data_IF_918956378007
#
_entry.id   IF_918956378007
#
_cell.length_a   1.000
_cell.length_b   1.000
_cell.length_c   1.000
_cell.angle_alpha   90.00
_cell.angle_beta   90.00
_cell.angle_gamma   90.00
#
_symmetry.space_group_name_H-M   'P 1'
#
loop_
_entity.id
_entity.type
_entity.pdbx_description
1 polymer ?
#
# COMPACT_ATOMS: atom_id res chain seq x y z
N UNK A 1 11.81 12.56 23.69
CA UNK A 1 10.07 13.01 23.22
C UNK A 1 9.82 11.73 22.34
N UNK A 2 8.45 11.49 22.26
CA UNK A 2 8.11 10.34 21.55
C UNK A 2 6.96 11.13 21.23
N UNK A 3 6.89 11.26 19.84
CA UNK A 3 5.89 12.03 19.36
C UNK A 3 4.69 11.17 18.91
N UNK A 4 3.85 11.20 19.74
CA UNK A 4 2.43 10.30 20.41
C UNK A 4 1.75 10.54 18.49
N UNK A 5 1.51 9.28 17.98
CA UNK A 5 1.01 9.52 16.37
C UNK A 5 0.07 8.62 16.43
N UNK A 6 -1.46 8.90 16.07
CA UNK A 6 -2.73 8.84 16.26
C UNK A 6 -2.97 7.42 15.12
N UNK A 7 -2.17 7.31 14.32
CA UNK A 7 -1.97 6.40 12.77
C UNK A 7 -1.20 6.30 13.08
N UNK A 8 -0.96 4.74 12.78
CA UNK A 8 0.27 4.08 11.93
C UNK A 8 0.06 2.86 10.80
N UNK A 9 0.79 3.10 9.65
CA UNK A 9 0.41 2.49 8.29
C UNK A 9 1.86 1.60 8.25
N UNK A 10 1.83 0.04 8.65
CA UNK A 10 3.06 -0.37 8.08
C UNK A 10 3.02 -0.89 7.16
N UNK A 11 3.81 -0.87 5.76
CA UNK A 11 4.08 -1.19 4.41
C UNK A 11 5.00 -2.45 4.44
N UNK A 12 4.61 -3.81 4.19
CA UNK A 12 5.14 -5.04 4.01
C UNK A 12 5.62 -4.83 2.22
N UNK A 13 6.90 -4.39 1.59
CA UNK A 13 7.18 -4.53 0.33
C UNK A 13 8.31 -5.60 0.02
N UNK A 14 8.61 -6.16 -1.07
CA UNK A 14 9.97 -6.79 -1.69
C UNK A 14 11.17 -6.16 -1.24
N UNK A 15 10.96 -4.67 -1.12
CA UNK A 15 12.00 -3.73 -0.83
C UNK A 15 12.02 -3.61 0.71
N UNK A 16 11.22 -3.79 1.44
CA UNK A 16 11.34 -3.89 3.37
C UNK A 16 9.87 -3.61 3.76
N UNK A 17 10.16 -3.41 5.00
CA UNK A 17 9.21 -2.88 5.36
C UNK A 17 9.07 -1.27 5.54
N UNK A 18 8.04 -0.25 5.70
CA UNK A 18 7.93 1.44 5.81
C UNK A 18 6.85 1.30 7.05
N UNK A 19 7.17 1.64 7.54
CA UNK A 19 6.19 2.28 8.73
C UNK A 19 6.05 4.11 8.68
N UNK A 20 4.56 4.37 8.35
CA UNK A 20 4.37 5.49 8.43
C UNK A 20 3.23 6.12 9.23
N UNK A 21 3.67 6.85 9.98
CA UNK A 21 2.47 7.82 11.22
C UNK A 21 2.18 9.04 10.63
N UNK A 22 1.04 9.02 11.43
CA UNK A 22 0.27 10.54 11.22
C UNK A 22 -0.75 10.85 12.52
N UNK A 23 -0.77 12.18 12.39
CA UNK A 23 -1.31 12.54 13.15
C UNK A 23 -3.54 12.73 12.98
N UNK A 24 -3.24 12.70 11.58
CA UNK A 24 -4.79 12.37 10.95
C UNK A 24 -4.70 10.71 9.81
N UNK A 25 -6.44 10.61 9.92
CA UNK A 25 -6.87 9.54 8.92
C UNK A 25 -5.91 10.17 7.72
N UNK A 26 -6.41 11.39 7.14
CA UNK A 26 -6.37 11.47 5.97
C UNK A 26 -4.70 11.45 5.17
N UNK A 27 -3.56 12.58 6.58
CA UNK A 27 -2.59 12.45 6.01
C UNK A 27 -1.74 10.74 5.97
N UNK A 28 -2.38 10.58 6.53
CA UNK A 28 -1.15 8.62 6.57
C UNK A 28 -1.99 7.71 5.68
N UNK A 29 -3.50 7.78 5.00
CA UNK A 29 -4.11 7.63 3.83
C UNK A 29 -3.03 8.06 2.56
N UNK A 30 -2.87 9.10 2.09
CA UNK A 30 -2.19 9.75 1.44
C UNK A 30 -0.53 9.45 1.36
N UNK A 31 0.12 9.15 2.54
CA UNK A 31 1.28 9.01 2.31
C UNK A 31 1.53 7.46 2.18
N UNK A 32 0.54 6.63 2.46
CA UNK A 32 0.37 5.19 1.82
C UNK A 32 0.08 5.06 0.62
N UNK A 33 -0.90 5.82 0.27
CA UNK A 33 -1.10 5.94 -1.65
C UNK A 33 0.62 5.89 -2.02
N UNK A 34 1.21 7.37 -1.68
CA UNK A 34 2.25 8.08 -2.07
C UNK A 34 3.09 6.25 -1.74
N UNK A 35 3.51 6.03 -1.48
CA UNK A 35 4.46 4.91 -1.52
C UNK A 35 4.01 3.69 -2.37
N UNK A 36 2.65 3.30 -2.21
CA UNK A 36 1.46 2.01 -3.03
C UNK A 36 2.32 2.62 -4.48
N UNK A 37 1.78 3.95 -4.94
CA UNK A 37 2.70 4.53 -6.54
C UNK A 37 3.56 4.13 -6.84
N UNK A 38 4.71 4.68 -5.85
CA UNK A 38 5.98 4.74 -6.41
C UNK A 38 6.36 3.40 -6.69
N UNK A 39 5.59 2.14 -5.80
CA UNK A 39 6.61 0.49 -5.79
C UNK A 39 6.02 0.60 -7.37
N UNK A 40 6.92 0.11 -7.96
CA UNK A 40 7.33 -0.34 -9.45
C UNK A 40 6.86 -1.69 -9.64
N UNK A 41 5.98 -2.06 -8.57
CA UNK A 41 5.93 -3.75 -9.09
C UNK A 41 4.37 -3.93 -8.64
N UNK A 42 3.87 -5.09 -8.86
CA UNK A 42 2.62 -4.94 -8.39
C UNK A 42 2.64 -4.85 -6.95
N UNK A 43 1.15 -3.68 -6.51
CA UNK A 43 0.84 -3.27 -5.21
C UNK A 43 0.19 -4.49 -4.38
N UNK A 44 -0.62 -5.23 -5.13
CA UNK A 44 -1.00 -6.37 -4.11
C UNK A 44 -0.11 -7.41 -4.02
N UNK A 45 0.95 -7.30 -3.88
CA UNK A 45 1.93 -7.79 -3.21
C UNK A 45 3.01 -7.24 -1.96
N UNK A 46 2.18 -5.68 -1.78
CA UNK A 46 2.39 -5.31 -0.72
C UNK A 46 1.41 -5.36 0.83
N UNK A 47 1.85 -6.02 1.54
CA UNK A 47 1.59 -5.95 3.03
C UNK A 47 0.74 -4.84 3.94
N UNK A 48 -0.02 -4.59 4.19
CA UNK A 48 -0.53 -3.37 4.75
C UNK A 48 -1.39 -3.72 6.03
N UNK A 49 -0.70 -3.33 6.86
CA UNK A 49 -1.33 -3.31 8.41
C UNK A 49 -1.16 -2.13 8.69
N UNK A 50 -2.32 -1.57 9.96
CA UNK A 50 -2.66 -0.59 10.38
C UNK A 50 -3.00 -0.36 11.90
N UNK A 51 -2.25 0.04 12.90
CA UNK A 51 -2.43 0.81 14.04
C UNK A 51 -2.88 2.40 14.07
N UNK A 52 -4.21 2.05 14.89
CA UNK A 52 -5.27 3.30 15.46
C UNK A 52 -6.03 2.80 16.34
N UNK A 53 -6.06 4.21 17.44
CA UNK A 53 -7.14 4.02 18.41
C UNK A 53 -9.08 3.64 17.79
N UNK A 54 -9.39 4.43 16.71
CA UNK A 54 -10.73 4.47 16.05
C UNK A 54 -10.57 3.35 15.31
N UNK A 55 -11.08 2.16 15.74
CA UNK A 55 -11.55 1.25 14.99
C UNK A 55 -12.45 1.64 13.74
N UNK A 56 -13.40 2.66 13.47
CA UNK A 56 -13.93 3.38 12.11
C UNK A 56 -12.75 3.93 11.58
N UNK A 57 -12.25 4.76 11.86
CA UNK A 57 -10.85 5.03 10.83
C UNK A 57 -10.15 3.77 10.49
N UNK A 58 -9.73 2.82 11.36
CA UNK A 58 -9.21 1.78 10.66
C UNK A 58 -9.26 1.14 9.70
N UNK A 59 -11.25 0.96 9.29
CA UNK A 59 -11.88 0.38 8.16
C UNK A 59 -12.02 1.35 7.29
N UNK A 60 -12.11 2.43 7.26
CA UNK A 60 -12.09 3.34 6.05
C UNK A 60 -10.59 3.82 5.89
N UNK A 61 -9.50 4.09 6.65
CA UNK A 61 -7.82 3.47 5.75
C UNK A 61 -7.61 1.83 5.07
N UNK A 62 -8.48 0.99 5.57
CA UNK A 62 -8.16 0.03 5.05
C UNK A 62 -8.81 -0.48 3.89
N UNK A 63 -10.05 -0.21 3.94
CA UNK A 63 -11.15 0.22 2.39
C UNK A 63 -10.32 1.21 1.26
N UNK A 64 -10.25 1.98 1.72
CA UNK A 64 -9.21 3.20 0.55
C UNK A 64 -8.16 2.73 0.59
N UNK A 65 -7.33 1.81 1.23
CA UNK A 65 -5.94 1.53 0.69
C UNK A 65 -6.12 -0.28 -0.14
N UNK A 66 -7.37 -0.56 -0.16
CA UNK A 66 -7.73 -1.58 -1.11
C UNK A 66 -8.08 -1.09 -2.49
N UNK A 67 -8.72 -0.42 -2.40
CA UNK A 67 -9.41 0.46 -3.36
C UNK A 67 -8.35 0.81 -4.29
N UNK A 68 -7.56 1.36 -3.88
CA UNK A 68 -6.12 2.20 -4.47
C UNK A 68 -5.39 1.31 -4.67
N UNK A 69 -5.65 -0.04 -4.44
CA UNK A 69 -4.64 -1.27 -4.49
C UNK A 69 -5.16 -1.86 -5.87
N UNK A 70 -5.95 -2.16 -6.01
CA UNK A 70 -6.81 -2.75 -6.64
C UNK A 70 -6.76 -1.81 -8.60
N UNK A 71 -7.52 -0.14 -8.28
CA UNK A 71 -6.89 0.84 -9.05
C UNK A 71 -5.26 0.61 -9.70
N UNK A 72 -4.56 0.54 -8.82
CA UNK A 72 -3.13 0.60 -9.27
C UNK A 72 -2.66 -0.87 -10.08
N UNK A 73 -3.40 -1.75 -9.53
CA UNK A 73 -2.99 -3.33 -10.13
C UNK A 73 -3.69 -3.61 -11.50
N UNK A 74 -5.30 -2.76 -11.75
CA UNK A 74 -5.67 -2.60 -12.75
C UNK A 74 -4.88 -1.73 -13.78
N UNK A 75 -4.41 -0.71 -13.40
CA UNK A 75 -3.36 0.54 -14.01
C UNK A 75 -1.89 -0.48 -14.38
N UNK A 76 -1.24 -1.18 -13.59
CA UNK A 76 -0.11 -2.12 -13.91
C UNK A 76 -0.84 -2.92 -14.95
N UNK A 77 -1.77 -3.82 -14.98
CA UNK A 77 -1.83 -4.94 -15.69
C UNK A 77 -2.71 -4.28 -17.32
N UNK A 78 -3.29 -3.04 -17.10
CA UNK A 78 -3.50 -2.34 -18.13
C UNK A 78 -2.26 -1.34 -19.07
N UNK A 79 -0.91 -1.81 -18.32
CA UNK A 79 0.24 -0.80 -19.08
C UNK A 79 1.93 -2.20 -19.62
N UNK A 80 0.85 -3.54 -19.21
CA UNK A 80 1.36 -4.40 -20.36
C UNK A 80 1.44 -4.33 -21.43
N UNK A 81 2.30 -3.65 -22.69
CA UNK A 81 2.57 -4.28 -23.67
C UNK A 81 2.53 -5.93 -23.81
N UNK A 82 1.62 -6.32 -24.75
CA UNK A 82 1.97 -7.70 -24.93
C UNK A 82 3.28 -8.26 -25.39
N UNK A 83 4.07 -8.64 -24.60
CA UNK A 83 5.42 -9.21 -24.72
C UNK A 83 6.45 -9.64 -23.64
N UNK A 84 4.95 -10.55 -22.67
CA UNK A 84 5.71 -11.21 -22.05
C UNK A 84 5.29 -12.66 -21.74
N UNK A 85 4.90 -13.07 -23.41
CA UNK A 85 4.54 -14.62 -23.34
C UNK A 85 5.57 -15.36 -23.67
N UNK A 86 6.14 -16.23 -22.01
CA UNK A 86 6.71 -17.32 -21.82
C UNK A 86 7.64 -17.10 -21.88
N UNK A 87 8.53 -17.18 -20.46
CA UNK A 87 9.51 -17.51 -19.67
C UNK A 87 9.48 -17.69 -18.01
N UNK A 88 8.91 -18.11 -18.00
CA UNK A 88 8.96 -19.15 -16.37
C UNK A 88 9.06 -20.24 -16.61
N UNK A 89 10.32 -21.03 -16.94
CA UNK A 89 10.53 -21.97 -16.29
C UNK A 89 11.06 -21.78 -14.94
N UNK A 90 10.56 -22.44 -13.89
CA UNK A 90 11.52 -22.89 -12.80
C UNK A 90 11.69 -24.48 -13.14
N UNK A 91 12.68 -24.86 -12.54
CA UNK A 91 12.41 -26.31 -12.28
C UNK A 91 11.51 -27.30 -11.88
#
# INVERSE_FOLDING_TARGET
>A
MTVAFDYEVTLATPAGLRVLTAQTEREVALMAKSVLRRHGGSPLRIGVTIACRDPGALRRIASYLNDVSLELDREWRGTTPSSYRGMFLFP
#
